data_IF_897608099950
#
_entry.id   IF_897608099950
#
_cell.length_a   1.000
_cell.length_b   1.000
_cell.length_c   1.000
_cell.angle_alpha   90.00
_cell.angle_beta   90.00
_cell.angle_gamma   90.00
#
_symmetry.space_group_name_H-M   'P 1'
#
loop_
_entity.id
_entity.type
_entity.pdbx_description
1 polymer ?
#
# COMPACT_ATOMS: atom_id res chain seq x y z
N UNK A 1 -2.43 6.34 -23.28
CA UNK A 1 -1.12 5.14 -23.03
C UNK A 1 -1.28 5.37 -21.81
N UNK A 2 -1.72 3.94 -21.47
CA UNK A 2 -1.43 3.24 -19.75
C UNK A 2 0.17 3.02 -19.58
N UNK A 3 0.26 3.36 -18.35
CA UNK A 3 2.40 3.12 -18.02
C UNK A 3 1.81 1.76 -17.15
N UNK A 4 2.81 1.16 -16.93
CA UNK A 4 2.93 -0.03 -15.71
C UNK A 4 3.66 0.58 -14.70
N UNK A 5 2.90 0.44 -13.29
CA UNK A 5 3.61 1.47 -11.92
C UNK A 5 3.40 -0.39 -11.18
N UNK A 6 4.93 -0.16 -10.44
CA UNK A 6 5.14 -1.00 -9.89
C UNK A 6 4.72 -0.18 -8.13
N UNK A 7 3.59 -0.83 -7.58
CA UNK A 7 3.61 -0.24 -6.00
C UNK A 7 3.94 -0.72 -4.71
N UNK A 8 4.77 -0.54 -4.31
CA UNK A 8 4.91 -1.33 -2.75
C UNK A 8 4.16 -0.58 -1.82
N UNK A 9 3.82 -1.76 -0.56
CA UNK A 9 3.27 -1.39 0.77
C UNK A 9 3.85 -2.09 1.34
N UNK A 10 4.45 -1.83 2.54
CA UNK A 10 4.61 -2.06 3.46
C UNK A 10 3.94 -2.07 5.24
N UNK A 11 3.91 -3.18 5.81
CA UNK A 11 3.03 -3.41 6.92
C UNK A 11 3.66 -2.95 8.28
N UNK A 12 3.73 -1.85 8.62
CA UNK A 12 4.16 -1.09 9.76
C UNK A 12 4.73 -2.09 10.73
N UNK A 13 3.79 -2.86 11.24
CA UNK A 13 3.21 -3.10 12.75
C UNK A 13 3.93 -5.18 12.30
N UNK A 14 3.32 -5.52 10.91
CA UNK A 14 4.10 -6.76 10.73
C UNK A 14 5.31 -7.34 9.80
N UNK A 15 5.73 -5.99 9.33
CA UNK A 15 7.53 -6.38 8.58
C UNK A 15 6.66 -7.37 7.52
N UNK A 16 5.28 -7.37 6.87
CA UNK A 16 4.93 -7.65 5.36
C UNK A 16 4.85 -6.61 4.23
N UNK A 17 5.31 -7.01 3.32
CA UNK A 17 5.20 -6.38 2.42
C UNK A 17 4.18 -7.07 0.89
N UNK A 18 3.81 -6.00 0.21
CA UNK A 18 2.68 -6.40 -0.78
C UNK A 18 3.19 -5.72 -1.73
N UNK A 19 3.32 -6.01 -3.07
CA UNK A 19 3.69 -5.81 -4.33
C UNK A 19 2.52 -5.72 -5.50
N UNK A 20 2.30 -4.74 -6.30
CA UNK A 20 1.32 -4.04 -6.64
C UNK A 20 1.66 -3.80 -8.26
N UNK A 21 1.61 -4.75 -9.39
CA UNK A 21 1.64 -4.16 -10.70
C UNK A 21 0.62 -3.74 -11.45
N UNK A 22 0.25 -2.42 -11.70
CA UNK A 22 -0.72 -1.45 -12.47
C UNK A 22 -0.64 -1.32 -13.54
N UNK A 23 -1.23 -1.25 -14.49
CA UNK A 23 -1.32 -0.64 -15.88
C UNK A 23 -2.56 0.84 -14.91
N UNK A 24 -1.98 1.81 -14.91
CA UNK A 24 -2.28 3.44 -14.98
C UNK A 24 -2.30 4.53 -15.86
N UNK A 25 -2.64 5.74 -15.90
CA UNK A 25 -2.33 6.48 -16.93
C UNK A 25 -1.62 7.44 -15.77
N UNK A 26 -1.41 7.57 -14.36
CA UNK A 26 -0.56 8.64 -13.65
C UNK A 26 -0.62 7.89 -12.87
N UNK A 27 0.45 8.25 -11.95
CA UNK A 27 1.20 8.17 -10.73
C UNK A 27 -0.05 7.95 -9.47
N UNK A 28 -1.05 9.15 -9.29
CA UNK A 28 -1.79 9.25 -8.30
C UNK A 28 -2.83 7.87 -8.98
N UNK A 29 -3.21 7.68 -9.83
CA UNK A 29 -4.32 6.23 -10.21
C UNK A 29 -3.85 5.33 -9.90
N UNK A 30 -2.13 5.10 -10.51
CA UNK A 30 -1.88 3.73 -9.65
C UNK A 30 -1.66 3.54 -8.65
N UNK A 31 -1.44 4.72 -7.46
CA UNK A 31 -1.41 4.46 -6.15
C UNK A 31 -3.17 4.16 -5.53
N UNK A 32 -3.90 4.87 -6.11
CA UNK A 32 -5.24 4.84 -6.09
C UNK A 32 -5.72 3.21 -6.01
N UNK A 33 -5.28 2.68 -7.56
CA UNK A 33 -6.09 1.42 -7.66
C UNK A 33 -5.03 0.04 -6.69
N UNK A 34 -3.80 0.66 -6.25
CA UNK A 34 -3.03 -0.50 -5.53
C UNK A 34 -3.71 -0.51 -3.95
N UNK A 35 -3.72 1.12 -3.79
CA UNK A 35 -4.43 0.96 -2.04
C UNK A 35 -5.74 0.05 -2.44
N UNK A 36 -6.13 0.22 -3.17
CA UNK A 36 -7.33 -0.53 -2.88
C UNK A 36 -7.34 -2.03 -3.44
N UNK A 37 -6.63 -2.57 -3.91
CA UNK A 37 -6.05 -3.94 -4.14
C UNK A 37 -5.51 -4.31 -2.55
N UNK A 38 -4.76 -3.43 -1.82
CA UNK A 38 -4.55 -3.75 -0.65
C UNK A 38 -5.34 -4.08 0.55
N UNK A 39 -6.29 -2.92 0.01
CA UNK A 39 -7.49 -2.91 1.28
C UNK A 39 -8.58 -4.15 0.99
N UNK A 40 -8.31 -4.35 -0.63
CA UNK A 40 -8.95 -5.89 -0.77
C UNK A 40 -8.75 -7.17 -0.31
N UNK A 41 -7.10 -7.33 -0.16
CA UNK A 41 -6.73 -8.16 -0.20
C UNK A 41 -6.36 -8.55 1.14
N UNK A 42 -6.35 -7.28 1.96
CA UNK A 42 -5.68 -6.88 3.10
C UNK A 42 -6.87 -6.50 4.57
N UNK A 43 -7.74 -6.49 4.32
CA UNK A 43 -8.90 -5.93 5.03
C UNK A 43 -9.07 -7.20 5.80
N UNK A 44 -8.37 -6.73 6.89
CA UNK A 44 -9.26 -7.69 7.80
C UNK A 44 -10.29 -7.50 8.42
N UNK A 45 -10.57 -8.65 8.84
CA UNK A 45 -12.26 -8.40 8.86
C UNK A 45 -12.51 -7.60 9.87
N UNK A 46 -14.20 -6.28 10.21
CA UNK A 46 -14.05 -5.72 11.08
C UNK A 46 -13.85 -6.66 12.25
N UNK A 47 -12.69 -6.33 12.91
CA UNK A 47 -12.79 -6.52 14.64
C UNK A 47 -13.91 -6.33 15.35
N UNK A 48 -14.88 -7.45 15.80
CA UNK A 48 -15.78 -6.43 16.67
C UNK A 48 -15.73 -6.66 18.12
N UNK A 49 -14.23 -5.91 18.46
CA UNK A 49 -14.03 -4.97 19.57
C UNK A 49 -13.94 -3.75 19.26
N UNK A 50 -14.57 -2.46 20.09
CA UNK A 50 -14.05 -1.27 20.27
C UNK A 50 -12.64 -1.14 20.29
N UNK A 51 -12.63 -0.05 19.66
CA UNK A 51 -10.88 0.19 19.46
C UNK A 51 -10.83 1.07 20.70
N UNK A 52 -9.74 0.98 21.71
CA UNK A 52 -8.96 1.63 22.60
C UNK A 52 -9.14 3.10 21.92
N UNK A 53 -9.05 4.05 23.32
CA UNK A 53 -8.88 5.41 22.85
C UNK A 53 -7.96 5.80 22.41
N UNK A 54 -6.45 4.68 23.11
CA UNK A 54 -4.93 4.70 22.34
C UNK A 54 -5.27 4.25 20.84
N UNK A 55 -5.74 3.55 20.60
CA UNK A 55 -6.16 3.21 19.15
C UNK A 55 -6.40 4.51 18.14
N UNK A 56 -7.80 4.93 18.78
CA UNK A 56 -8.31 5.52 18.00
C UNK A 56 -6.97 6.89 17.96
N UNK A 57 -6.92 7.58 19.27
CA UNK A 57 -5.15 8.08 18.49
C UNK A 57 -4.47 8.34 18.08
N UNK A 58 -4.04 7.13 17.47
CA UNK A 58 -3.21 6.58 16.54
C UNK A 58 -3.62 7.10 15.15
N UNK A 59 -5.00 6.39 15.20
CA UNK A 59 -5.79 6.84 13.86
C UNK A 59 -6.20 8.28 13.42
N UNK A 60 -6.32 9.29 13.79
CA UNK A 60 -5.87 10.58 14.02
C UNK A 60 -4.70 10.82 13.65
N UNK A 61 -3.63 10.24 14.20
CA UNK A 61 -2.28 10.39 13.80
C UNK A 61 -1.77 10.24 12.57
N UNK A 62 -2.58 10.21 11.42
CA UNK A 62 -2.11 9.52 10.26
C UNK A 62 -1.74 8.34 9.83
N UNK A 63 -1.93 7.74 10.70
CA UNK A 63 -2.09 5.57 10.63
C UNK A 63 -2.98 5.23 10.02
N UNK A 64 -3.41 4.89 8.92
CA UNK A 64 -4.47 3.71 8.44
C UNK A 64 -4.58 2.48 9.63
N UNK A 65 -5.84 2.78 9.75
CA UNK A 65 -6.09 1.14 10.60
C UNK A 65 -5.75 0.12 9.87
N UNK A 66 -5.07 -0.17 9.22
CA UNK A 66 -4.73 -1.06 8.42
C UNK A 66 -3.30 -1.30 8.34
N UNK A 67 -2.65 -0.20 8.46
CA UNK A 67 -0.93 -0.42 9.10
C UNK A 67 -0.48 -0.85 8.13
N UNK A 68 -0.74 -0.53 6.54
CA UNK A 68 -0.44 -0.57 5.43
C UNK A 68 0.25 0.93 4.85
N UNK A 69 1.29 1.39 4.75
CA UNK A 69 2.07 2.43 4.32
C UNK A 69 2.55 2.50 3.00
N UNK A 70 2.78 3.42 2.03
CA UNK A 70 3.66 3.23 1.14
C UNK A 70 4.82 3.51 1.11
N UNK A 71 5.16 2.15 0.66
CA UNK A 71 7.22 2.24 0.87
C UNK A 71 7.56 2.82 -0.63
N UNK A 72 7.45 1.79 -1.51
CA UNK A 72 7.75 2.96 -2.89
C UNK A 72 6.40 2.64 -4.32
N UNK A 73 6.66 3.84 -5.05
CA UNK A 73 6.13 3.81 -6.18
C UNK A 73 7.54 3.91 -7.61
N UNK A 74 7.50 2.80 -8.50
CA UNK A 74 8.23 2.70 -9.77
C UNK A 74 7.34 2.88 -10.32
N UNK A 75 7.95 3.14 -11.95
CA UNK A 75 7.62 2.95 -13.25
C UNK A 75 8.08 1.95 -13.62
N UNK A 76 7.36 0.80 -14.59
CA UNK A 76 8.02 -0.69 -15.10
C UNK A 76 8.36 -0.34 -16.13
N UNK A 77 8.15 0.67 -16.97
CA UNK A 77 8.35 0.97 -18.50
C UNK A 77 9.73 1.60 -18.45
N UNK A 78 10.71 1.24 -17.73
CA UNK A 78 12.45 0.80 -17.77
C UNK A 78 12.75 -0.46 -17.73
N UNK A 79 12.95 -1.55 -18.55
CA UNK A 79 13.65 -2.32 -18.33
C UNK A 79 15.16 -2.32 -17.83
N UNK A 80 15.56 -2.33 -16.71
CA UNK A 80 16.94 -2.30 -16.28
C UNK A 80 17.21 -1.73 -15.30
N UNK A 81 16.86 -2.03 -13.78
CA UNK A 81 18.42 -2.61 -13.14
C UNK A 81 17.94 -3.38 -11.78
N UNK A 82 18.60 -4.83 -11.56
CA UNK A 82 18.13 -5.11 -10.29
C UNK A 82 19.19 -4.49 -9.39
N UNK A 83 19.01 -4.87 -8.30
CA UNK A 83 19.67 -4.67 -7.25
C UNK A 83 21.57 -5.73 -7.47
N UNK A 84 22.22 -4.72 -7.59
CA UNK A 84 23.79 -5.06 -7.88
C UNK A 84 23.90 -5.42 -5.89
N UNK A 85 24.16 -6.46 -5.72
CA UNK A 85 24.49 -6.89 -4.45
C UNK A 85 25.94 -6.40 -3.82
#
# INVERSE_FOLDING_TARGET
MNMKWLVEFAHSRRGMVARYAIDAPSLAAAVTSAWAAVHAEHSSPPRRRPFSLFQRAQRTGGQDASGWVLDRIARTDRPGSPPEA
#
